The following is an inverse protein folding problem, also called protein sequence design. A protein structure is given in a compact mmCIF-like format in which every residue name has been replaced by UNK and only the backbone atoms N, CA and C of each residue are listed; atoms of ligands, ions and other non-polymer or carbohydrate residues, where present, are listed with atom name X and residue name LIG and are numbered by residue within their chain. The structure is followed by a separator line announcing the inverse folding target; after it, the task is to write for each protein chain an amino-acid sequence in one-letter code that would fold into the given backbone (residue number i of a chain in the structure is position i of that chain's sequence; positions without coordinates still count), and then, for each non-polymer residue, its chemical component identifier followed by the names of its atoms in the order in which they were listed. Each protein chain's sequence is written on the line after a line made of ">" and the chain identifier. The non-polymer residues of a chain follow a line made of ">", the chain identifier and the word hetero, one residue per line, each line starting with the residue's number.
data_IF_832804331950
#
_entry.id   IF_832804331950
#
_cell.length_a   1.000
_cell.length_b   1.000
_cell.length_c   1.000
_cell.angle_alpha   90.00
_cell.angle_beta   90.00
_cell.angle_gamma   90.00
#
_symmetry.space_group_name_H-M   'P 1'
#
loop_
_entity.id
_entity.type
_entity.pdbx_description
1 polymer ?
#
# COMPACT_ATOMS: atom_id res chain seq x y z
N UNK A 1 -12.01 -1.02 -23.57
CA UNK A 1 -11.02 -1.88 -23.56
C UNK A 1 -11.58 -2.89 -23.03
N UNK A 2 -11.58 -4.15 -23.75
CA UNK A 2 -12.00 -5.50 -23.04
C UNK A 2 -10.70 -6.65 -23.50
N UNK A 3 -10.50 -6.63 -21.60
CA UNK A 3 -9.61 -7.57 -21.17
C UNK A 3 -9.92 -9.00 -20.73
N UNK A 4 -11.20 -9.06 -21.55
CA UNK A 4 -11.84 -10.95 -21.07
C UNK A 4 -11.76 -11.32 -19.80
N UNK A 5 -11.71 -10.40 -18.50
CA UNK A 5 -11.75 -10.66 -17.29
C UNK A 5 -12.30 -9.54 -16.81
N UNK A 6 -12.24 -8.34 -17.22
CA UNK A 6 -12.97 -7.12 -16.64
C UNK A 6 -12.22 -6.03 -17.79
N UNK A 7 -13.26 -4.99 -17.82
CA UNK A 7 -13.75 -3.82 -18.70
C UNK A 7 -12.55 -2.85 -17.93
N UNK A 8 -12.04 -1.85 -19.57
CA UNK A 8 -11.39 -0.53 -18.61
C UNK A 8 -11.64 0.50 -19.58
N UNK A 9 -12.00 1.50 -19.36
CA UNK A 9 -12.83 2.97 -19.75
C UNK A 9 -11.79 3.47 -20.35
N UNK A 10 -11.64 3.91 -21.93
CA UNK A 10 -10.55 4.54 -22.81
C UNK A 10 -11.62 5.84 -23.18
N UNK A 11 -10.90 6.66 -22.83
CA UNK A 11 -11.72 7.97 -23.26
C UNK A 11 -10.88 8.45 -24.05
N UNK A 12 -11.61 9.05 -24.98
CA UNK A 12 -10.93 9.68 -26.22
C UNK A 12 -11.12 11.46 -26.21
N UNK A 13 -10.46 11.92 -26.32
CA UNK A 13 -9.99 14.13 -25.83
C UNK A 13 -9.68 14.25 -26.86
N UNK A 14 -10.31 15.92 -27.32
CA UNK A 14 -10.16 16.06 -28.56
C UNK A 14 -8.68 16.43 -28.38
N UNK A 15 -7.91 16.46 -29.84
CA UNK A 15 -6.62 16.24 -29.86
C UNK A 15 -6.08 18.04 -29.14
N UNK A 16 -6.63 18.71 -29.98
CA UNK A 16 -6.12 20.40 -29.45
C UNK A 16 -6.57 20.47 -27.65
N UNK A 17 -7.19 19.75 -27.58
CA UNK A 17 -7.19 19.71 -26.16
C UNK A 17 -6.13 18.99 -25.22
N UNK A 18 -5.69 17.80 -25.96
CA UNK A 18 -5.08 16.72 -25.62
C UNK A 18 -3.83 17.45 -25.65
N UNK A 19 -3.16 18.21 -26.35
CA UNK A 19 -1.78 19.03 -26.61
C UNK A 19 -1.51 19.74 -25.30
N UNK A 20 -2.45 20.57 -25.18
CA UNK A 20 -2.04 21.25 -23.61
C UNK A 20 -2.46 20.50 -22.15
N UNK A 21 -2.93 19.38 -22.52
CA UNK A 21 -3.28 18.59 -20.90
C UNK A 21 -1.67 17.96 -21.55
N UNK A 22 -1.39 17.32 -22.04
CA UNK A 22 0.04 16.69 -22.25
C UNK A 22 1.44 17.40 -21.70
N UNK A 23 1.42 19.00 -22.24
CA UNK A 23 2.28 20.20 -21.78
C UNK A 23 1.86 20.28 -20.09
N UNK A 24 0.78 20.23 -20.00
CA UNK A 24 0.43 20.73 -18.81
C UNK A 24 1.03 19.17 -17.31
N UNK A 25 0.77 17.92 -17.77
CA UNK A 25 0.80 17.10 -17.48
C UNK A 25 2.95 17.14 -17.04
N UNK A 26 3.48 17.36 -18.20
CA UNK A 26 5.07 17.53 -17.99
C UNK A 26 5.44 18.17 -17.45
N UNK A 27 4.82 19.85 -17.45
CA UNK A 27 4.95 20.93 -16.19
C UNK A 27 4.96 20.25 -14.86
N UNK A 28 3.67 20.02 -14.76
CA UNK A 28 3.49 19.34 -13.35
C UNK A 28 4.36 18.66 -12.58
N UNK A 29 4.48 17.35 -13.33
CA UNK A 29 5.78 16.58 -12.77
C UNK A 29 6.82 16.93 -12.65
N UNK A 30 7.54 17.59 -13.29
CA UNK A 30 8.69 18.43 -13.23
C UNK A 30 8.93 19.24 -12.41
N UNK A 31 7.93 20.05 -11.94
CA UNK A 31 7.68 21.15 -11.11
C UNK A 31 7.77 20.34 -9.43
N UNK A 32 6.74 19.61 -9.46
CA UNK A 32 6.62 18.57 -8.00
C UNK A 32 7.82 17.65 -7.82
N UNK A 33 8.32 16.88 -8.43
CA UNK A 33 9.68 16.88 -8.27
C UNK A 33 10.86 17.45 -7.69
N UNK A 34 11.13 18.32 -8.10
CA UNK A 34 11.78 19.77 -8.55
C UNK A 34 11.89 20.32 -6.80
N UNK A 35 10.60 20.24 -6.48
CA UNK A 35 9.63 20.76 -5.04
C UNK A 35 9.56 19.42 -3.83
N UNK A 36 10.07 18.39 -4.58
CA UNK A 36 9.33 17.24 -3.33
C UNK A 36 8.26 17.05 -3.10
N UNK A 37 7.29 17.32 -3.37
CA UNK A 37 5.95 17.66 -3.51
C UNK A 37 5.45 15.60 -3.21
N UNK A 38 6.21 14.71 -3.33
CA UNK A 38 5.66 13.55 -2.92
C UNK A 38 6.64 12.91 -2.70
N UNK A 39 5.99 11.99 -1.67
CA UNK A 39 7.15 11.55 -0.41
C UNK A 39 7.63 10.08 -1.18
N UNK A 40 8.50 9.55 -0.61
CA UNK A 40 9.07 8.74 -1.54
C UNK A 40 8.30 6.90 -1.20
N UNK A 41 7.69 6.92 -0.39
CA UNK A 41 6.65 5.86 -0.34
C UNK A 41 5.57 5.46 -1.73
N UNK A 42 5.48 6.78 -2.18
CA UNK A 42 4.37 6.79 -3.47
C UNK A 42 4.85 6.21 -4.64
N UNK A 43 4.28 5.22 -5.05
CA UNK A 43 5.00 4.43 -6.23
C UNK A 43 3.84 4.52 -7.58
N UNK A 44 4.09 4.15 -8.70
CA UNK A 44 5.19 3.76 -9.10
C UNK A 44 6.32 5.43 -9.33
N UNK A 45 7.41 5.17 -8.98
CA UNK A 45 8.58 6.49 -9.00
C UNK A 45 9.40 5.53 -10.24
N UNK A 46 10.16 6.75 -10.86
CA UNK A 46 11.13 6.70 -11.95
C UNK A 46 12.24 5.98 -11.71
N UNK A 47 12.71 6.21 -10.78
CA UNK A 47 13.89 5.57 -10.36
C UNK A 47 14.31 3.70 -9.96
N UNK A 48 13.02 3.33 -9.73
CA UNK A 48 13.02 1.94 -9.92
C UNK A 48 11.46 0.46 -10.76
N UNK A 49 11.90 -0.01 -11.40
CA UNK A 49 11.04 -0.97 -12.00
C UNK A 49 10.17 -1.71 -10.94
N UNK A 50 8.96 -2.45 -11.10
CA UNK A 50 8.01 -3.10 -10.03
C UNK A 50 9.21 -4.32 -9.53
N UNK A 51 9.99 -5.10 -10.24
CA UNK A 51 10.79 -5.80 -9.38
C UNK A 51 11.59 -5.77 -8.34
N UNK A 52 12.26 -4.22 -8.94
CA UNK A 52 12.72 -3.85 -7.73
C UNK A 52 12.20 -3.17 -6.69
N UNK A 53 10.91 -2.78 -6.72
CA UNK A 53 10.45 -2.24 -5.67
C UNK A 53 10.49 -3.26 -4.91
N UNK A 54 9.58 -4.37 -5.39
CA UNK A 54 9.44 -5.85 -4.50
C UNK A 54 10.37 -6.23 -3.89
N UNK A 55 12.00 -5.78 -4.07
CA UNK A 55 13.50 -6.26 -3.58
C UNK A 55 13.62 -5.28 -2.99
N UNK A 56 13.55 -4.17 -2.83
CA UNK A 56 13.46 -3.10 -1.93
C UNK A 56 12.69 -3.24 -1.04
N UNK A 57 11.58 -3.91 -0.89
CA UNK A 57 10.50 -3.95 0.05
C UNK A 57 10.61 -4.74 0.70
N UNK A 58 10.98 -6.45 -0.11
CA UNK A 58 11.89 -7.16 1.10
C UNK A 58 13.38 -7.34 2.00
N UNK A 59 14.00 -6.27 1.64
CA UNK A 59 15.23 -6.07 1.59
C UNK A 59 15.07 -4.86 3.16
N UNK A 60 13.82 -4.41 2.99
CA UNK A 60 13.30 -2.77 4.11
C UNK A 60 12.97 -3.67 5.08
N UNK A 61 12.19 -4.67 4.82
CA UNK A 61 11.45 -5.60 5.91
C UNK A 61 12.46 -6.80 6.70
N UNK A 62 13.61 -6.86 6.04
CA UNK A 62 14.42 -7.90 6.67
C UNK A 62 15.97 -7.09 7.26
N UNK A 63 15.51 -5.65 6.83
CA UNK A 63 16.66 -5.03 7.66
C UNK A 63 16.48 -4.43 8.80
N UNK A 64 14.88 -4.02 9.16
CA UNK A 64 14.06 -3.68 10.60
C UNK A 64 14.77 -4.48 11.54
N UNK A 65 14.43 -3.70 12.63
CA UNK A 65 15.33 -3.95 13.84
C UNK A 65 15.15 -5.16 14.61
N UNK A 66 15.23 -6.02 15.02
CA UNK A 66 15.04 -7.34 15.66
C UNK A 66 13.50 -8.28 14.77
N UNK A 67 13.35 -7.89 13.54
CA UNK A 67 12.37 -7.57 13.32
C UNK A 67 11.84 -9.39 12.73
N UNK A 68 12.53 -10.81 12.80
CA UNK A 68 12.11 -12.34 13.15
C UNK A 68 12.52 -12.48 14.29
N UNK A 69 12.63 -11.71 15.44
CA UNK A 69 12.58 -12.24 16.99
C UNK A 69 10.91 -12.03 17.43
N UNK A 70 10.90 -13.39 17.95
CA UNK A 70 9.47 -13.58 18.39
C UNK A 70 9.30 -14.21 19.79
N UNK A 71 10.52 -14.02 20.75
CA UNK A 71 10.50 -14.77 21.72
C UNK A 71 9.70 -14.00 23.08
N UNK A 72 9.53 -12.46 22.57
CA UNK A 72 9.25 -11.96 23.54
C UNK A 72 6.80 -11.78 23.62
N UNK A 73 6.75 -12.48 22.39
CA UNK A 73 5.67 -12.64 21.76
C UNK A 73 5.11 -11.46 20.68
N UNK A 74 5.76 -11.18 19.96
CA UNK A 74 6.12 -10.03 19.01
C UNK A 74 5.24 -10.39 17.90
N UNK A 75 4.58 -9.93 17.40
CA UNK A 75 3.85 -10.19 15.71
C UNK A 75 4.13 -8.91 14.92
N UNK A 76 4.74 -9.51 13.70
CA UNK A 76 4.63 -8.69 12.02
C UNK A 76 3.21 -9.12 11.31
N UNK A 77 2.78 -8.01 10.60
CA UNK A 77 1.46 -8.18 10.28
C UNK A 77 1.63 -7.56 9.10
N UNK A 78 2.00 -8.14 8.08
CA UNK A 78 1.59 -7.20 6.83
C UNK A 78 0.23 -7.03 6.18
N UNK A 79 -0.04 -6.34 5.98
CA UNK A 79 -1.47 -5.45 4.95
C UNK A 79 -1.17 -5.25 3.90
N UNK A 80 -1.86 -5.49 2.52
CA UNK A 80 -2.06 -5.32 1.08
C UNK A 80 -3.71 -5.41 1.13
N UNK A 81 -4.24 -3.72 0.63
CA UNK A 81 -5.35 -3.72 0.16
C UNK A 81 -5.13 -2.84 -0.85
N UNK A 82 -6.68 -2.49 -1.24
CA UNK A 82 -6.65 -1.26 -2.33
C UNK A 82 -7.71 -0.20 -2.09
N UNK A 83 -7.48 0.79 -1.79
CA UNK A 83 -8.64 2.07 -2.38
C UNK A 83 -9.76 2.04 -3.21
N UNK A 84 -10.58 1.02 -2.45
CA UNK A 84 -11.62 0.83 -3.45
C UNK A 84 -12.58 2.01 -3.97
N UNK A 85 -12.53 2.34 -5.14
CA UNK A 85 -13.68 3.69 -5.72
C UNK A 85 -12.63 4.83 -5.66
N UNK A 86 -11.30 4.89 -5.78
CA UNK A 86 -10.89 6.22 -4.97
C UNK A 86 -11.41 7.06 -6.70
N UNK A 87 -10.82 6.78 -7.66
CA UNK A 87 -11.20 7.38 -9.57
C UNK A 87 -12.71 7.85 -8.94
N UNK A 88 -13.84 7.25 -8.66
CA UNK A 88 -15.08 7.36 -9.11
C UNK A 88 -15.64 8.19 -7.78
N UNK A 89 -14.96 8.54 -6.33
CA UNK A 89 -15.54 9.01 -5.29
C UNK A 89 -14.34 10.43 -5.01
N UNK A 90 -13.69 11.09 -6.18
CA UNK A 90 -13.48 12.16 -6.03
C UNK A 90 -14.73 13.63 -5.90
N UNK A 91 -14.77 14.34 -5.05
CA UNK A 91 -15.30 15.10 -5.12
C UNK A 91 -14.55 16.68 -5.66
N UNK A 92 -14.82 16.99 -6.76
CA UNK A 92 -14.59 18.13 -7.55
C UNK A 92 -14.39 19.32 -6.95
N UNK A 93 -15.46 19.62 -6.38
CA UNK A 93 -15.34 20.89 -4.98
C UNK A 93 -14.39 20.95 -4.43
N UNK A 94 -13.97 19.81 -4.07
CA UNK A 94 -13.04 19.30 -2.63
C UNK A 94 -11.59 19.56 -3.40
N UNK A 95 -11.40 18.69 -4.59
CA UNK A 95 -10.08 18.58 -5.45
C UNK A 95 -9.62 19.97 -5.90
N UNK A 96 -10.47 20.78 -6.27
CA UNK A 96 -10.54 22.43 -6.70
C UNK A 96 -9.40 22.90 -5.80
N UNK A 97 -10.24 23.09 -4.09
CA UNK A 97 -9.17 23.52 -2.97
C UNK A 97 -7.86 23.01 -2.55
N UNK A 98 -8.54 21.58 -2.84
CA UNK A 98 -6.95 20.70 -2.25
C UNK A 98 -5.73 21.29 -3.44
N UNK A 99 -6.03 21.26 -4.74
CA UNK A 99 -5.21 21.72 -5.95
C UNK A 99 -4.86 23.53 -5.89
N UNK A 100 -5.62 24.25 -5.29
CA UNK A 100 -4.99 25.31 -5.06
C UNK A 100 -4.31 25.25 -3.89
N UNK A 101 -3.96 24.60 -3.13
CA UNK A 101 -2.99 24.56 -2.36
C UNK A 101 -1.36 24.43 -2.83
N UNK A 102 -1.12 23.67 -4.18
CA UNK A 102 0.12 23.13 -4.21
C UNK A 102 -0.02 23.86 -6.19
N UNK A 103 -1.10 24.48 -6.81
CA UNK A 103 -0.59 25.19 -8.30
C UNK A 103 -1.08 26.60 -8.00
N UNK A 104 -0.83 26.91 -9.29
CA UNK A 104 -1.59 28.23 -9.23
C UNK A 104 -3.30 28.03 -9.44
N UNK A 105 -4.29 29.10 -9.01
CA UNK A 105 -5.47 28.73 -8.86
C UNK A 105 -6.15 28.68 -10.41
N UNK A 106 -5.27 29.54 -12.04
CA UNK A 106 -5.74 29.10 -12.88
C UNK A 106 -5.86 27.68 -13.51
N UNK A 107 -4.24 27.21 -12.93
CA UNK A 107 -3.99 25.78 -13.48
C UNK A 107 -5.26 24.68 -12.15
N UNK A 108 -5.72 25.12 -11.04
CA UNK A 108 -6.43 24.25 -10.29
C UNK A 108 -7.60 24.24 -11.11
N UNK A 109 -8.79 25.34 -11.38
CA UNK A 109 -9.39 26.07 -12.07
C UNK A 109 -9.73 25.19 -13.32
N UNK A 110 -8.84 24.86 -14.03
CA UNK A 110 -8.46 24.35 -15.33
C UNK A 110 -8.75 22.65 -15.11
N UNK A 111 -7.59 22.06 -14.39
CA UNK A 111 -7.67 20.62 -13.81
C UNK A 111 -9.15 20.40 -13.15
N UNK A 112 -9.93 21.02 -12.82
CA UNK A 112 -10.86 20.85 -12.05
C UNK A 112 -11.90 20.60 -13.13
N UNK A 113 -12.24 21.94 -13.66
CA UNK A 113 -13.45 22.18 -15.02
C UNK A 113 -12.98 20.85 -15.82
N UNK A 114 -11.92 20.74 -15.96
CA UNK A 114 -11.59 19.75 -17.16
C UNK A 114 -12.28 18.50 -17.03
N UNK A 115 -12.31 17.91 -16.03
CA UNK A 115 -12.92 16.80 -15.57
C UNK A 115 -14.67 16.75 -15.30
N UNK A 116 -15.77 18.02 -15.47
CA UNK A 116 -16.38 18.12 -15.45
C UNK A 116 -17.28 18.65 -17.10
N UNK A 117 -16.68 17.15 -17.68
CA UNK A 117 -17.13 17.19 -19.25
C UNK A 117 -18.26 16.45 -19.44
N UNK A 118 -18.94 16.44 -20.93
CA UNK A 118 -19.95 15.52 -21.37
C UNK A 118 -19.51 13.94 -22.00
N UNK A 119 -19.38 12.72 -20.65
CA UNK A 119 -19.36 11.82 -21.60
C UNK A 119 -19.71 10.85 -22.51
N UNK A 120 -20.05 11.14 -23.59
CA UNK A 120 -20.49 10.42 -24.60
C UNK A 120 -20.50 8.73 -25.52
N UNK A 121 -21.25 7.84 -25.15
CA UNK A 121 -20.95 6.84 -25.77
C UNK A 121 -22.57 6.55 -26.58
N UNK A 122 -21.95 6.51 -28.11
CA UNK A 122 -23.18 6.47 -29.12
C UNK A 122 -24.56 7.14 -29.08
N UNK A 123 -25.58 6.93 -28.49
CA UNK A 123 -26.35 7.37 -28.01
C UNK A 123 -26.86 8.28 -26.82
N UNK A 124 -25.79 7.82 -25.81
CA UNK A 124 -25.45 7.99 -24.34
C UNK A 124 -24.68 9.11 -23.92
N UNK A 125 -25.72 10.36 -23.75
CA UNK A 125 -25.07 11.02 -23.17
C UNK A 125 -24.94 11.59 -21.62
N UNK A 126 -23.63 11.95 -20.76
CA UNK A 126 -24.08 12.67 -19.31
C UNK A 126 -22.93 13.34 -19.05
N UNK A 127 -23.41 13.99 -17.75
CA UNK A 127 -22.10 15.14 -17.60
C UNK A 127 -21.29 14.27 -16.35
N UNK A 128 -19.99 14.45 -16.78
CA UNK A 128 -19.57 13.96 -15.34
C UNK A 128 -19.11 15.15 -13.94
N UNK A 129 -20.23 14.73 -13.12
CA UNK A 129 -20.48 16.41 -12.05
C UNK A 129 -19.56 15.43 -10.79
N UNK A 130 -19.19 14.20 -11.02
CA UNK A 130 -18.87 13.21 -9.64
C UNK A 130 -18.07 12.55 -10.36
N UNK A 131 -16.40 12.23 -9.49
CA UNK A 131 -15.46 11.54 -9.66
C UNK A 131 -14.38 11.87 -11.09
N UNK A 132 -13.45 11.21 -11.23
CA UNK A 132 -12.41 11.87 -12.33
C UNK A 132 -12.24 11.11 -13.61
N UNK A 133 -11.75 12.20 -14.26
CA UNK A 133 -11.93 10.95 -15.97
C UNK A 133 -10.19 10.91 -15.89
N UNK A 134 -10.20 9.57 -16.32
CA UNK A 134 -8.55 8.67 -15.93
C UNK A 134 -7.84 9.00 -17.36
N UNK A 135 -8.59 9.16 -18.10
CA UNK A 135 -8.42 9.14 -19.74
C UNK A 135 -7.75 10.58 -19.86
N UNK A 136 -7.82 12.09 -18.67
CA UNK A 136 -6.85 12.88 -18.95
C UNK A 136 -5.29 12.91 -18.94
N UNK A 137 -4.61 13.51 -19.48
CA UNK A 137 -2.81 13.25 -19.34
C UNK A 137 -2.39 13.43 -18.21
N UNK A 138 -2.97 14.89 -17.33
CA UNK A 138 -2.74 15.24 -15.79
C UNK A 138 -3.39 13.99 -15.29
N UNK A 139 -4.13 13.46 -15.50
CA UNK A 139 -5.19 12.29 -14.31
C UNK A 139 -3.96 12.03 -13.71
N UNK A 140 -2.89 11.40 -13.93
CA UNK A 140 -1.93 10.62 -13.31
C UNK A 140 -1.45 11.35 -11.94
N UNK A 141 -1.33 12.78 -11.76
CA UNK A 141 -1.00 13.91 -11.09
C UNK A 141 -2.17 13.99 -9.96
N UNK A 142 -3.71 14.26 -10.15
CA UNK A 142 -4.33 14.17 -9.63
C UNK A 142 -4.81 12.92 -8.88
N UNK A 143 -4.48 11.79 -9.37
CA UNK A 143 -4.72 10.57 -8.39
C UNK A 143 -3.53 10.33 -7.59
N UNK A 144 -2.06 10.72 -8.20
CA UNK A 144 -1.17 10.66 -6.58
C UNK A 144 -1.21 11.86 -5.74
N UNK A 145 -1.69 12.84 -6.21
CA UNK A 145 -1.94 14.10 -5.03
C UNK A 145 -2.69 13.47 -3.98
N UNK A 146 -4.10 13.14 -4.65
CA UNK A 146 -5.46 12.74 -3.82
C UNK A 146 -4.60 11.34 -3.11
N UNK A 147 -4.20 10.73 -3.59
CA UNK A 147 -3.44 9.70 -3.13
C UNK A 147 -2.79 9.87 -1.79
N UNK A 148 -2.10 10.50 -1.65
CA UNK A 148 -1.32 11.37 -0.87
C UNK A 148 -1.99 12.21 0.11
N UNK A 149 -2.89 12.64 0.05
CA UNK A 149 -3.87 13.45 1.29
C UNK A 149 -4.68 12.00 1.47
N UNK A 150 -4.98 10.76 1.23
CA UNK A 150 -5.36 9.68 1.89
C UNK A 150 -4.41 8.97 2.84
N UNK A 151 -2.79 8.96 2.38
CA UNK A 151 -2.02 8.59 2.67
C UNK A 151 -1.66 9.13 4.26
N UNK A 152 -1.98 10.52 4.12
CA UNK A 152 -1.99 11.00 5.88
C UNK A 152 -2.97 10.77 6.63
N UNK A 153 -4.23 10.68 5.91
CA UNK A 153 -5.38 10.03 6.80
C UNK A 153 -5.14 8.82 7.26
N UNK A 154 -4.32 7.91 6.63
CA UNK A 154 -3.95 6.65 7.11
C UNK A 154 -2.76 6.54 8.08
N UNK A 155 -1.73 7.24 7.71
CA UNK A 155 -0.71 7.46 8.94
C UNK A 155 -0.77 8.24 9.72
N UNK A 156 -1.67 9.51 9.61
CA UNK A 156 -1.45 10.27 10.35
C UNK A 156 -0.25 11.05 10.09
N UNK A 157 -0.02 12.88 10.52
CA UNK A 157 0.45 13.66 10.47
C UNK A 157 2.34 12.98 11.24
N UNK A 158 2.10 12.70 12.34
CA UNK A 158 3.39 12.50 12.95
C UNK A 158 4.13 11.33 12.23
N UNK A 159 3.55 9.89 12.35
CA UNK A 159 4.22 8.98 11.10
C UNK A 159 4.40 9.46 9.69
N UNK A 160 3.29 9.80 9.01
CA UNK A 160 4.10 10.17 7.82
C UNK A 160 5.22 11.80 7.71
N UNK A 161 5.58 12.11 8.76
CA UNK A 161 7.10 12.97 8.66
C UNK A 161 7.86 12.35 9.17
N UNK A 162 8.13 11.35 9.86
CA UNK A 162 9.15 10.88 10.75
C UNK A 162 9.49 9.58 9.20
N UNK A 163 8.98 8.90 8.66
CA UNK A 163 8.67 7.92 7.19
C UNK A 163 9.74 9.20 5.94
N UNK A 164 8.93 10.57 5.82
CA UNK A 164 9.75 11.37 5.01
C UNK A 164 11.10 12.00 5.55
N UNK A 165 11.01 11.89 6.65
CA UNK A 165 12.09 12.68 7.11
C UNK A 165 11.87 14.25 7.15
N UNK A 166 12.69 14.98 8.19
CA UNK A 166 13.05 16.38 7.72
C UNK A 166 12.78 17.10 6.35
N UNK A 167 12.20 17.96 5.93
CA UNK A 167 12.35 18.59 4.75
C UNK A 167 13.61 19.20 3.99
N UNK A 168 15.17 19.42 5.23
CA UNK A 168 15.73 19.96 4.70
C UNK A 168 16.93 18.46 3.98
N UNK A 169 16.47 17.36 4.68
CA UNK A 169 16.71 16.18 4.55
C UNK A 169 16.10 14.91 4.61
N UNK A 170 15.53 14.73 3.60
CA UNK A 170 14.03 13.92 3.12
C UNK A 170 15.09 12.70 3.62
N UNK A 171 14.19 11.57 3.69
CA UNK A 171 14.78 10.21 4.01
C UNK A 171 14.68 9.51 2.35
N UNK A 172 15.19 8.59 2.20
CA UNK A 172 15.19 7.69 1.32
C UNK A 172 13.63 6.77 1.54
N UNK A 173 13.62 5.91 0.59
CA UNK A 173 12.56 4.95 0.48
C UNK A 173 12.88 3.58 1.67
N UNK A 174 12.13 3.41 2.40
CA UNK A 174 11.80 2.42 3.65
C UNK A 174 13.40 2.36 4.71
N UNK A 175 13.80 4.17 4.60
CA UNK A 175 15.00 4.33 5.66
C UNK A 175 14.16 5.44 6.32
N UNK A 176 14.88 5.45 8.05
CA UNK A 176 14.40 6.30 8.94
C UNK A 176 15.86 7.05 9.08
N UNK A 177 15.37 8.02 9.84
CA UNK A 177 16.46 8.57 10.34
C UNK A 177 17.56 8.12 11.67
N UNK A 178 16.71 7.29 12.50
CA UNK A 178 17.66 6.83 13.31
C UNK A 178 16.56 5.53 13.77
N UNK A 179 17.56 4.61 14.63
CA UNK A 179 16.58 3.64 14.99
C UNK A 179 15.37 3.84 16.24
N UNK A 180 15.74 4.84 16.76
CA UNK A 180 14.04 5.10 17.93
C UNK A 180 13.47 5.35 17.34
N UNK A 181 13.13 6.76 16.23
CA UNK A 181 12.12 6.93 15.24
C UNK A 181 10.98 5.73 14.25
N UNK A 182 12.00 4.84 14.33
CA UNK A 182 11.66 3.33 13.53
C UNK A 182 10.91 2.54 14.30
N UNK A 183 11.19 2.28 15.54
CA UNK A 183 10.71 1.70 16.58
C UNK A 183 9.38 2.15 17.18
N UNK A 184 9.58 3.71 17.35
CA UNK A 184 8.57 4.25 18.31
C UNK A 184 6.78 4.29 17.89
N UNK A 185 6.35 3.88 16.59
CA UNK A 185 5.40 3.38 16.31
C UNK A 185 5.23 2.03 15.81
N UNK A 186 4.07 1.29 15.88
CA UNK A 186 3.63 -0.07 14.90
C UNK A 186 3.81 -0.04 13.78
N UNK A 187 2.91 1.02 12.94
CA UNK A 187 3.95 1.13 11.43
C UNK A 187 4.98 0.87 10.76
N UNK A 188 6.03 0.12 10.58
CA UNK A 188 7.10 0.78 10.03
C UNK A 188 7.12 0.38 8.62
N UNK A 189 7.09 -0.16 7.90
CA UNK A 189 6.91 0.68 6.14
C UNK A 189 5.60 0.80 6.03
N UNK A 190 5.84 1.52 5.07
CA UNK A 190 4.75 1.76 4.13
C UNK A 190 4.90 2.17 2.45
N UNK A 191 3.79 1.63 1.60
CA UNK A 191 3.84 1.94 0.17
C UNK A 191 2.75 1.79 -0.37
N UNK A 192 2.22 2.79 -1.68
CA UNK A 192 1.34 2.85 -2.01
C UNK A 192 1.98 2.65 -3.62
N UNK A 193 1.13 2.07 -4.27
CA UNK A 193 1.49 1.57 -5.81
C UNK A 193 0.25 1.74 -6.34
N UNK A 194 -0.24 3.37 -6.81
CA UNK A 194 -1.10 3.72 -6.90
C UNK A 194 -2.50 3.72 -6.45
N UNK A 195 -3.29 2.86 -6.17
CA UNK A 195 -4.54 2.73 -5.57
C UNK A 195 -4.23 1.41 -4.52
N UNK A 196 -3.04 0.87 -4.42
CA UNK A 196 -3.14 -0.53 -3.88
C UNK A 196 -2.05 0.28 -2.64
N UNK A 197 -1.90 -0.41 -1.62
CA UNK A 197 -1.44 -0.25 -0.02
C UNK A 197 -0.78 -1.09 0.54
N UNK A 198 0.30 -1.11 0.73
CA UNK A 198 1.10 -2.19 1.41
C UNK A 198 1.67 -1.82 2.65
N UNK A 199 1.37 -1.84 3.75
CA UNK A 199 1.40 -1.63 5.50
C UNK A 199 1.94 -3.00 5.87
N UNK A 200 3.42 -2.50 6.93
CA UNK A 200 3.56 -3.60 7.14
C UNK A 200 4.16 -2.82 9.13
N UNK A 201 3.68 -3.83 9.77
CA UNK A 201 3.19 -2.97 11.40
C UNK A 201 4.27 -4.68 12.28
N UNK A 202 4.78 -3.68 13.35
CA UNK A 202 5.39 -4.68 14.27
C UNK A 202 4.97 -4.34 15.39
N UNK A 203 4.15 -5.01 15.59
CA UNK A 203 3.49 -5.30 17.35
C UNK A 203 4.27 -5.64 18.76
N UNK A 204 4.10 -5.00 19.82
CA UNK A 204 4.77 -6.04 20.65
C UNK A 204 3.35 -6.76 20.86
N UNK A 205 3.64 -7.61 22.27
CA UNK A 205 2.68 -8.51 23.01
C UNK A 205 1.39 -7.45 23.75
N UNK A 206 1.44 -6.41 24.27
CA UNK A 206 0.82 -5.49 24.95
C UNK A 206 -0.52 -4.87 23.68
N UNK A 207 0.85 -4.07 22.90
CA UNK A 207 -0.17 -3.48 22.04
C UNK A 207 -0.95 -4.91 21.07
N UNK A 208 -0.69 -6.04 20.49
CA UNK A 208 -1.21 -6.78 19.99
C UNK A 208 -2.80 -7.00 20.83
N UNK A 209 -2.28 -7.31 22.17
CA UNK A 209 -3.30 -7.83 23.06
C UNK A 209 -4.48 -6.62 23.19
N UNK A 210 -4.29 -5.31 23.35
CA UNK A 210 -4.85 -4.60 23.43
C UNK A 210 -5.84 -3.93 22.32
N UNK A 211 -4.95 -4.41 20.92
CA UNK A 211 -5.70 -3.97 19.63
C UNK A 211 -7.03 -4.84 19.48
N UNK A 212 -6.11 -6.06 19.60
CA UNK A 212 -7.24 -7.52 19.65
C UNK A 212 -8.83 -7.24 20.43
N UNK A 213 -8.45 -6.82 21.91
CA UNK A 213 -9.51 -6.52 23.06
C UNK A 213 -10.26 -5.40 22.38
N UNK A 214 -9.60 -4.24 21.31
CA UNK A 214 -10.58 -3.60 21.32
C UNK A 214 -11.42 -3.81 20.45
N UNK A 215 -11.06 -4.62 18.96
CA UNK A 215 -11.58 -5.03 18.38
C UNK A 215 -12.83 -5.85 18.80
N UNK A 216 -12.97 -7.13 19.30
CA UNK A 216 -13.12 -7.88 19.77
C UNK A 216 -14.66 -7.59 21.08
N UNK A 217 -13.83 -5.92 21.35
CA UNK A 217 -15.09 -5.01 22.18
C UNK A 217 -16.24 -5.08 21.04
N UNK A 218 -15.91 -4.64 20.17
CA UNK A 218 -16.88 -3.73 19.16
C UNK A 218 -17.84 -5.27 18.13
N UNK A 219 -16.87 -5.87 17.97
CA UNK A 219 -17.29 -7.40 17.11
C UNK A 219 -17.10 -8.33 17.80
N UNK A 220 -18.18 -9.01 18.63
CA UNK A 220 -17.58 -9.89 19.73
C UNK A 220 -18.33 -11.32 18.79
N UNK A 221 -17.01 -12.34 19.19
CA UNK A 221 -17.17 -13.46 18.53
C UNK A 221 -17.38 -14.76 19.41
N UNK A 222 -18.32 -15.22 20.02
CA UNK A 222 -18.54 -16.43 20.91
C UNK A 222 -18.30 -17.45 20.49
N UNK A 223 -18.39 -17.51 18.71
CA UNK A 223 -18.46 -18.76 18.32
C UNK A 223 -17.00 -19.38 17.83
N UNK A 224 -16.01 -18.03 17.66
CA UNK A 224 -14.44 -18.22 16.98
C UNK A 224 -14.70 -18.50 15.49
N UNK A 225 -16.13 -17.89 14.89
CA UNK A 225 -16.25 -17.77 13.46
C UNK A 225 -15.20 -17.13 12.52
N UNK A 226 -14.36 -16.26 13.16
CA UNK A 226 -13.79 -15.23 12.97
C UNK A 226 -12.63 -15.97 11.77
N UNK A 227 -12.67 -17.57 11.74
CA UNK A 227 -11.34 -18.33 11.32
C UNK A 227 -12.28 -18.43 9.89
N UNK A 228 -13.42 -18.43 9.96
CA UNK A 228 -14.32 -18.32 8.41
C UNK A 228 -13.99 -17.38 7.54
N UNK A 229 -14.25 -17.27 6.53
CA UNK A 229 -13.85 -15.87 5.86
C UNK A 229 -12.56 -15.45 5.93
N UNK A 230 -11.56 -16.14 6.39
CA UNK A 230 -10.12 -15.30 6.45
C UNK A 230 -9.59 -15.84 5.03
N UNK A 231 -9.36 -15.26 4.48
CA UNK A 231 -8.67 -14.98 2.98
C UNK A 231 -7.25 -15.44 3.20
N UNK A 232 -6.65 -16.83 1.93
CA UNK A 232 -5.09 -17.30 2.47
C UNK A 232 -4.77 -17.68 1.13
N UNK A 233 -3.52 -17.59 0.74
CA UNK A 233 -2.82 -17.33 -0.71
C UNK A 233 -2.95 -19.27 -1.45
N UNK A 234 -3.75 -19.35 -1.74
CA UNK A 234 -3.65 -20.85 -2.34
C UNK A 234 -2.88 -21.39 -3.38
N UNK A 235 -1.79 -20.60 -3.71
CA UNK A 235 -0.42 -20.35 -4.49
C UNK A 235 0.06 -21.09 -3.46
N UNK A 236 -0.11 -20.63 -2.84
CA UNK A 236 1.53 -21.98 -1.87
C UNK A 236 1.51 -23.14 -1.34
N UNK A 237 1.94 -24.13 -0.68
CA UNK A 237 1.62 -25.59 -0.20
C UNK A 237 0.91 -25.29 1.03
N UNK A 238 0.28 -25.81 1.53
CA UNK A 238 -0.30 -26.22 2.95
C UNK A 238 0.27 -25.76 3.92
N UNK A 239 1.69 -26.21 4.24
CA UNK A 239 3.17 -26.05 5.09
C UNK A 239 3.55 -24.37 4.80
N UNK A 240 3.46 -23.89 3.67
CA UNK A 240 4.13 -22.91 3.72
C UNK A 240 3.34 -21.78 3.41
N UNK A 241 1.78 -21.61 3.70
CA UNK A 241 0.84 -20.68 3.80
C UNK A 241 0.63 -20.17 5.29
N UNK A 242 -0.30 -19.01 5.67
CA UNK A 242 -0.47 -18.64 6.79
C UNK A 242 -1.23 -19.63 7.53
N UNK A 243 -0.54 -20.33 8.73
CA UNK A 243 -1.75 -21.34 9.81
C UNK A 243 -3.00 -19.82 9.87
N UNK A 244 -3.98 -20.87 10.23
CA UNK A 244 -5.25 -20.02 11.43
C UNK A 244 -4.89 -20.59 12.14
N UNK A 245 -4.35 -19.69 13.24
CA UNK A 245 -4.51 -19.82 14.95
C UNK A 245 -5.58 -18.39 14.89
N UNK A 246 -6.38 -18.26 16.69
CA UNK A 246 -7.11 -17.69 16.90
C UNK A 246 -6.49 -16.35 17.01
N UNK A 247 -5.29 -16.20 18.14
CA UNK A 247 -4.46 -15.08 18.07
C UNK A 247 -4.24 -14.26 16.61
N UNK A 248 -3.73 -14.90 15.61
CA UNK A 248 -3.19 -14.54 14.48
C UNK A 248 -4.53 -13.77 13.13
N UNK A 249 -5.55 -14.77 13.98
CA UNK A 249 -6.48 -14.11 12.90
C UNK A 249 -7.66 -13.26 13.04
N UNK A 250 -7.46 -12.95 15.02
CA UNK A 250 -7.83 -12.01 15.59
C UNK A 250 -7.20 -10.25 15.39
N UNK A 251 -5.94 -10.52 15.51
CA UNK A 251 -4.97 -9.75 15.18
C UNK A 251 -5.18 -9.06 13.62
N UNK A 252 -4.80 -9.94 12.69
CA UNK A 252 -4.93 -9.93 11.72
C UNK A 252 -6.62 -8.87 11.07
N UNK A 253 -7.86 -9.15 11.52
CA UNK A 253 -8.52 -8.62 11.60
C UNK A 253 -8.91 -7.67 12.21
N UNK A 254 -8.75 -7.08 13.45
CA UNK A 254 -8.04 -6.02 14.20
C UNK A 254 -7.41 -4.81 13.54
N UNK A 255 -6.31 -5.69 13.23
CA UNK A 255 -5.75 -4.10 12.18
C UNK A 255 -6.26 -4.05 10.71
N UNK A 256 -6.50 -4.79 10.24
CA UNK A 256 -7.71 -4.45 9.36
C UNK A 256 -8.81 -3.17 9.47
N UNK A 257 -8.92 -3.84 10.62
CA UNK A 257 -10.74 -2.86 11.32
C UNK A 257 -9.84 -1.79 11.52
N UNK A 258 -8.53 -1.41 12.42
CA UNK A 258 -8.28 -0.23 12.76
C UNK A 258 -7.94 0.63 11.33
N UNK A 259 -7.37 0.42 10.04
CA UNK A 259 -6.71 0.74 9.13
C UNK A 259 -8.04 1.29 8.30
N UNK A 260 -9.03 0.30 8.54
CA UNK A 260 -10.67 0.60 7.71
C UNK A 260 -11.11 1.73 8.30
N UNK A 261 -10.88 1.87 9.91
CA UNK A 261 -12.07 3.20 10.63
C UNK A 261 -10.95 4.48 10.34
N UNK A 262 -9.93 4.28 9.96
CA UNK A 262 -9.36 5.60 9.93
C UNK A 262 -10.30 6.25 8.15
N UNK A 263 -10.31 5.61 7.38
CA UNK A 263 -11.02 6.39 6.17
C UNK A 263 -12.44 6.34 6.50
N UNK A 264 -12.53 8.02 5.86
CA UNK A 264 -14.43 8.11 5.80
C UNK A 264 -14.70 7.22 4.60
N UNK A 265 -15.44 6.55 4.44
CA UNK A 265 -16.68 5.71 3.54
C UNK A 265 -16.79 6.74 2.33
N UNK A 266 -17.21 8.32 2.69
CA UNK A 266 -17.40 9.20 1.50
C UNK A 266 -15.94 9.33 0.83
N UNK A 267 -14.59 9.31 1.06
CA UNK A 267 -14.07 9.39 0.55
C UNK A 267 -13.26 8.13 -0.71
N UNK A 268 -13.13 6.78 0.61
CA UNK A 268 -12.75 5.76 -0.12
C UNK A 268 -13.06 5.19 0.81
N UNK A 269 -12.95 3.70 0.94
CA UNK A 269 -13.24 1.93 1.53
C UNK A 269 -12.07 1.39 1.31
N UNK A 270 -12.12 0.90 2.24
CA UNK A 270 -10.80 -0.85 2.12
C UNK A 270 -11.62 -2.20 2.48
N UNK A 271 -11.81 -3.30 1.89
CA UNK A 271 -12.79 -4.33 1.57
C UNK A 271 -12.31 -5.23 1.81
N UNK A 272 -12.66 -6.26 2.74
CA UNK A 272 -11.58 -7.49 3.27
C UNK A 272 -11.63 -8.72 2.28
N UNK A 273 -12.59 -8.35 1.37
CA UNK A 273 -12.33 -9.77 0.18
C UNK A 273 -11.77 -9.21 -0.83
N UNK A 274 -11.51 -7.89 -1.08
CA UNK A 274 -10.05 -7.66 -1.96
C UNK A 274 -9.07 -7.17 -0.90
N UNK A 275 -8.79 -7.89 -0.11
CA UNK A 275 -7.59 -7.53 1.35
C UNK A 275 -6.89 -8.67 1.57
N UNK A 276 -5.36 -8.54 1.77
CA UNK A 276 -4.80 -9.76 2.62
C UNK A 276 -4.39 -9.74 3.84
N UNK A 277 -4.48 -10.30 4.49
CA UNK A 277 -3.72 -9.89 5.92
C UNK A 277 -2.44 -11.08 6.63
N UNK A 278 -1.29 -10.96 6.19
CA UNK A 278 -0.76 -11.93 6.48
C UNK A 278 -0.12 -11.35 7.90
N UNK A 279 0.08 -12.40 8.76
CA UNK A 279 0.68 -12.81 10.41
C UNK A 279 1.77 -13.38 10.55
N UNK A 280 3.36 -13.12 10.84
CA UNK A 280 4.28 -13.49 11.64
C UNK A 280 4.64 -13.47 12.90
N UNK A 281 4.44 -14.82 13.14
CA UNK A 281 3.96 -14.89 14.82
C UNK A 281 4.78 -15.97 15.47
N UNK A 282 5.01 -16.64 16.65
CA UNK A 282 5.19 -17.72 17.00
C UNK A 282 5.18 -19.09 16.37
N UNK A 283 3.76 -19.02 16.02
CA UNK A 283 3.09 -20.02 15.40
C UNK A 283 3.47 -19.82 13.57
N UNK A 284 3.22 -18.74 13.12
CA UNK A 284 3.43 -18.43 11.94
C UNK A 284 4.94 -18.31 11.29
N UNK A 285 5.39 -19.29 10.65
CA UNK A 285 7.15 -19.13 9.93
C UNK A 285 7.30 -18.41 8.98
N UNK A 286 6.47 -17.86 8.37
CA UNK A 286 6.16 -17.30 7.31
C UNK A 286 5.76 -16.11 6.97
N UNK A 287 5.81 -15.12 6.19
CA UNK A 287 5.11 -13.80 6.04
C UNK A 287 4.85 -13.87 4.52
N UNK A 288 3.76 -13.43 4.61
CA UNK A 288 3.07 -14.06 2.57
C UNK A 288 2.81 -12.03 2.44
N UNK A 289 2.56 -12.28 1.14
CA UNK A 289 2.49 -11.00 0.67
C UNK A 289 2.40 -10.86 -1.35
N UNK A 290 1.80 -10.12 -1.54
CA UNK A 290 1.94 -9.98 -3.03
C UNK A 290 1.92 -8.64 -3.46
N UNK A 291 2.93 -8.43 -4.62
CA UNK A 291 2.97 -7.09 -4.75
C UNK A 291 3.64 -6.29 -6.18
N UNK A 292 3.17 -5.74 -6.98
CA UNK A 292 2.70 -5.67 -8.74
C UNK A 292 2.83 -6.87 -9.97
N UNK A 293 2.13 -8.40 -8.91
CA UNK A 293 2.24 -9.27 -9.86
C UNK A 293 3.09 -10.36 -9.42
N UNK A 294 4.21 -10.36 -8.12
CA UNK A 294 4.52 -11.26 -7.35
C UNK A 294 4.09 -11.67 -6.29
N UNK A 295 3.78 -13.12 -6.02
CA UNK A 295 3.63 -13.45 -4.55
C UNK A 295 4.62 -13.99 -4.00
N UNK A 296 4.90 -13.11 -2.93
CA UNK A 296 6.19 -13.38 -2.00
C UNK A 296 5.57 -13.98 -0.54
N UNK A 297 6.73 -14.91 -0.35
CA UNK A 297 7.20 -15.68 0.71
C UNK A 297 8.36 -15.51 1.51
N UNK A 298 8.58 -14.52 2.40
CA UNK A 298 9.68 -14.65 3.43
C UNK A 298 10.13 -15.29 4.44
N UNK A 299 10.88 -15.89 4.38
CA UNK A 299 11.26 -17.22 5.53
C UNK A 299 12.46 -17.41 6.10
N UNK A 300 12.99 -16.23 7.21
CA UNK A 300 13.78 -16.48 7.99
C UNK A 300 14.41 -17.64 8.51
N UNK A 301 15.69 -17.41 8.18
CA UNK A 301 17.01 -18.58 8.52
C UNK A 301 16.43 -19.39 9.88
N UNK A 302 16.13 -18.30 10.86
CA UNK A 302 16.27 -18.89 12.33
C UNK A 302 14.49 -19.74 12.16
N UNK A 303 13.79 -19.81 11.39
CA UNK A 303 12.60 -19.97 11.77
C UNK A 303 12.77 -22.01 10.46
N UNK A 304 13.73 -22.17 10.01
CA UNK A 304 14.16 -23.20 9.18
C UNK A 304 13.87 -24.56 9.76
N UNK A 305 13.44 -25.32 9.04
CA UNK A 305 13.38 -26.97 9.82
C UNK A 305 15.07 -27.59 9.76
N UNK A 306 15.57 -27.07 8.43
CA UNK A 306 16.80 -28.04 8.23
C UNK A 306 17.71 -26.33 7.93
N UNK A 307 19.21 -26.34 8.96
CA UNK A 307 19.97 -25.11 8.83
C UNK A 307 20.31 -24.44 7.64
N UNK A 308 20.23 -25.24 6.38
CA UNK A 308 20.89 -25.12 4.95
C UNK A 308 19.80 -24.41 4.42
N UNK A 309 20.34 -23.24 3.37
CA UNK A 309 19.77 -22.15 2.72
C UNK A 309 18.81 -23.15 1.62
N UNK A 310 17.82 -23.25 1.09
CA UNK A 310 17.28 -23.67 -0.04
C UNK A 310 17.90 -22.89 -1.02
N UNK A 311 18.90 -23.62 -1.92
CA UNK A 311 19.68 -22.71 -3.15
C UNK A 311 18.33 -23.10 -4.82
N UNK A 312 17.66 -22.88 -5.21
CA UNK A 312 16.70 -22.69 -5.79
C UNK A 312 16.71 -21.09 -6.60
N UNK A 313 16.49 -20.82 -8.33
CA UNK A 313 16.83 -19.88 -9.28
C UNK A 313 15.71 -19.30 -8.71
N UNK A 314 14.57 -19.20 -8.27
CA UNK A 314 13.34 -18.63 -7.96
C UNK A 314 13.55 -18.02 -6.46
N UNK A 315 14.23 -17.87 -5.52
CA UNK A 315 14.73 -17.71 -4.27
C UNK A 315 15.66 -16.86 -4.19
N UNK A 316 15.21 -14.99 -3.67
CA UNK A 316 16.21 -14.77 -2.75
C UNK A 316 16.46 -14.82 -1.68
N UNK A 317 17.85 -14.65 -1.39
CA UNK A 317 18.86 -14.64 -0.33
C UNK A 317 18.99 -12.93 0.20
N UNK A 318 18.20 -12.91 1.45
CA UNK A 318 18.22 -11.29 1.78
C UNK A 318 19.32 -11.35 2.44
N UNK A 319 20.16 -10.38 2.50
CA UNK A 319 21.08 -10.01 3.72
C UNK A 319 21.25 -8.53 4.48
N UNK A 320 21.16 -8.78 5.78
CA UNK A 320 21.12 -7.80 6.60
C UNK A 320 21.94 -6.93 6.44
N UNK A 321 21.29 -5.53 6.23
CA UNK A 321 22.47 -4.71 6.09
C UNK A 321 23.80 -4.07 7.05
N UNK A 322 23.76 -4.53 8.38
CA UNK A 322 24.43 -4.48 9.49
C UNK A 322 25.51 -5.65 9.53
N UNK A 323 24.76 -6.54 9.82
CA UNK A 323 26.11 -7.95 10.05
C UNK A 323 26.23 -8.67 8.58
N UNK A 324 25.93 -8.25 7.41
CA UNK A 324 26.06 -8.66 6.16
C UNK A 324 25.96 -10.17 6.06
N UNK A 325 25.35 -10.77 7.24
CA UNK A 325 24.87 -12.54 7.26
C UNK A 325 23.52 -12.49 6.15
N UNK A 326 23.03 -13.32 5.82
CA UNK A 326 22.17 -13.69 5.06
C UNK A 326 21.23 -14.32 6.25
N UNK A 327 20.11 -13.55 6.52
CA UNK A 327 19.03 -13.44 7.57
C UNK A 327 17.59 -14.04 7.18
N UNK A 328 17.38 -13.92 5.90
CA UNK A 328 15.79 -14.55 5.78
C UNK A 328 16.58 -15.28 3.76
N UNK A 329 15.21 -16.23 3.09
CA UNK A 329 15.25 -16.51 1.96
C UNK A 329 13.63 -15.73 1.67
N UNK A 330 13.54 -14.97 0.30
CA UNK A 330 12.46 -14.39 -0.10
C UNK A 330 11.88 -15.62 -1.18
N UNK A 331 10.84 -16.28 -1.33
CA UNK A 331 10.47 -17.22 -2.51
C UNK A 331 9.60 -16.46 -3.11
N UNK A 332 9.83 -16.49 -4.50
CA UNK A 332 8.40 -15.87 -5.37
C UNK A 332 7.72 -16.62 -6.35
N UNK A 333 6.51 -16.22 -6.73
CA UNK A 333 5.93 -16.87 -7.91
C UNK A 333 5.27 -15.52 -8.39
N UNK A 334 4.85 -16.16 -9.68
CA UNK A 334 3.81 -15.08 -10.77
C UNK A 334 2.82 -15.24 -9.42
N UNK A 335 1.59 -13.96 -9.47
CA UNK A 335 0.56 -14.24 -9.52
C UNK A 335 -0.22 -14.94 -9.81
N UNK A 336 -1.71 -14.98 -9.89
CA UNK A 336 -2.85 -16.20 -10.25
C UNK A 336 -3.64 -15.21 -11.63
N UNK A 337 -3.72 -13.54 -10.69
CA UNK A 337 -4.30 -12.06 -12.11
C UNK A 337 -3.29 -12.11 -12.99
#
# INVERSE_FOLDING_TARGET
>A
MDLYSHLVPVYDVEPLEKITDAYLDQYLWYEADKRRLFPPWIKPADTEPPPLLVYKWCQGINNLQDVWETSEGECNVMLESRFEKMYEKIDLTLLNRLLRLIVDHNIADYMTAKNNVVINYKDMNHTNSYGIIRGLQFASFIVQYYGLVMDLLVLGLHRASEMAGPPQMPNDFLSFQDLATEVAHPIRLFCRYIDRIHIFFRFTADEARDLIQRYLTEHPDPNNENIVGYNNKKCWPRDARMRLMKHDVNLGRAVFWDIKNRLPRSVTTVQWENSFVSVYSKDNPNLLFNMCGFECRILPKCRTSYEEFTHKDGVWNLQNEVTKERTAQCFLRVDDE
#
